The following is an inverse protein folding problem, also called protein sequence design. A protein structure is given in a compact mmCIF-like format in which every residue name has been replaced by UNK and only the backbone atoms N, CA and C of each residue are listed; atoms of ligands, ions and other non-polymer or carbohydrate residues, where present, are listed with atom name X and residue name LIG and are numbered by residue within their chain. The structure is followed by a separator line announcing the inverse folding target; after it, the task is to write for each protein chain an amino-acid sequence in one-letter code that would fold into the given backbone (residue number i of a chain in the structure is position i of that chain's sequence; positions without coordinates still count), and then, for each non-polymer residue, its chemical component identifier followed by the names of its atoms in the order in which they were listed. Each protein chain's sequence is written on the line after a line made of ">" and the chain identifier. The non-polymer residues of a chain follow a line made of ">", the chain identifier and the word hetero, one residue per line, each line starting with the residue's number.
data_IF_329795293410
#
_entry.id   IF_329795293410
#
_cell.length_a   1.000
_cell.length_b   1.000
_cell.length_c   1.000
_cell.angle_alpha   90.00
_cell.angle_beta   90.00
_cell.angle_gamma   90.00
#
_symmetry.space_group_name_H-M   'P 1'
#
loop_
_entity.id
_entity.type
_entity.pdbx_description
1 polymer ?
#
# COMPACT_ATOMS: atom_id res chain seq x y z
N UNK A 1 -9.47 -21.18 -14.17
CA UNK A 1 -8.97 -19.24 -13.76
C UNK A 1 -8.69 -18.33 -14.86
N UNK A 2 -9.76 -17.08 -14.17
CA UNK A 2 -9.02 -15.75 -15.32
C UNK A 2 -7.47 -15.36 -15.38
N UNK A 3 -7.36 -14.36 -16.18
CA UNK A 3 -6.09 -14.18 -16.51
C UNK A 3 -5.77 -13.09 -15.27
N UNK A 4 -6.65 -12.35 -14.79
CA UNK A 4 -6.46 -11.45 -13.99
C UNK A 4 -5.93 -12.39 -12.24
N UNK A 5 -6.64 -13.65 -12.31
CA UNK A 5 -6.02 -14.10 -10.78
C UNK A 5 -4.54 -14.57 -11.52
N UNK A 6 -4.00 -15.38 -12.74
CA UNK A 6 -2.99 -15.67 -12.94
C UNK A 6 -2.14 -14.94 -12.62
N UNK A 7 -2.42 -13.65 -13.26
CA UNK A 7 -0.81 -12.40 -12.96
C UNK A 7 -0.97 -12.04 -11.64
N UNK A 8 -2.12 -11.76 -10.65
CA UNK A 8 -2.07 -11.57 -9.25
C UNK A 8 -0.98 -12.23 -8.91
N UNK A 9 -1.20 -13.62 -8.88
CA UNK A 9 -0.40 -14.58 -8.15
C UNK A 9 0.67 -14.52 -8.87
N UNK A 10 1.22 -14.44 -10.04
CA UNK A 10 2.49 -14.05 -10.28
C UNK A 10 3.03 -12.93 -9.64
N UNK A 11 2.71 -11.73 -9.81
CA UNK A 11 3.14 -10.62 -9.07
C UNK A 11 3.34 -11.48 -7.44
N UNK A 12 2.30 -11.78 -6.48
CA UNK A 12 2.73 -12.09 -5.81
C UNK A 12 3.83 -12.80 -5.56
N UNK A 13 3.78 -14.11 -6.56
CA UNK A 13 5.14 -14.73 -6.17
C UNK A 13 6.23 -14.47 -6.44
N UNK A 14 6.40 -13.11 -7.53
CA UNK A 14 7.31 -12.35 -7.40
C UNK A 14 8.24 -11.16 -5.98
N UNK A 15 7.23 -11.21 -5.32
CA UNK A 15 6.93 -9.95 -4.22
C UNK A 15 7.70 -10.91 -3.37
N UNK A 16 7.42 -12.58 -3.17
CA UNK A 16 7.89 -13.90 -1.95
C UNK A 16 9.04 -14.10 -2.46
N UNK A 17 9.82 -13.89 -3.54
CA UNK A 17 10.78 -13.86 -4.09
C UNK A 17 11.70 -12.74 -4.31
N UNK A 18 11.34 -11.68 -3.82
CA UNK A 18 12.29 -10.18 -3.69
C UNK A 18 12.23 -9.88 -5.05
N UNK A 19 11.68 -9.67 -6.12
CA UNK A 19 11.65 -9.67 -7.34
C UNK A 19 10.29 -8.36 -7.49
N UNK A 20 10.44 -7.43 -6.75
CA UNK A 20 9.62 -6.01 -6.89
C UNK A 20 9.37 -6.03 -7.98
N UNK A 21 10.71 -5.46 -8.83
CA UNK A 21 10.50 -4.84 -10.24
C UNK A 21 9.27 -6.03 -10.59
N UNK A 22 10.18 -7.01 -10.58
CA UNK A 22 9.14 -7.92 -11.62
C UNK A 22 7.24 -8.08 -11.58
N UNK A 23 7.24 -7.94 -10.11
CA UNK A 23 6.04 -7.70 -9.59
C UNK A 23 4.91 -6.92 -10.05
N UNK A 24 5.87 -5.24 -10.13
CA UNK A 24 5.37 -4.27 -10.75
C UNK A 24 4.81 -4.83 -12.20
N UNK A 25 5.36 -5.74 -13.11
CA UNK A 25 5.05 -5.63 -14.57
C UNK A 25 3.50 -6.14 -14.55
N UNK A 26 3.51 -7.48 -14.15
CA UNK A 26 2.23 -8.55 -13.49
C UNK A 26 0.81 -7.61 -13.17
N UNK A 27 1.00 -6.87 -12.09
CA UNK A 27 0.58 -6.56 -11.19
C UNK A 27 -0.09 -5.14 -11.96
N UNK A 28 0.51 -4.85 -12.90
CA UNK A 28 -0.03 -3.67 -13.66
C UNK A 28 -1.06 -3.95 -14.59
N UNK A 29 -0.53 -4.90 -14.98
CA UNK A 29 -1.38 -5.81 -16.29
C UNK A 29 -2.73 -6.06 -15.34
N UNK A 30 -2.50 -6.57 -14.15
CA UNK A 30 -4.02 -7.07 -13.30
C UNK A 30 -5.04 -5.96 -13.21
N UNK A 31 -4.05 -4.85 -12.55
CA UNK A 31 -4.74 -3.63 -12.20
C UNK A 31 -5.39 -3.07 -13.58
N UNK A 32 -5.12 -3.16 -14.74
CA UNK A 32 -5.83 -2.66 -16.64
C UNK A 32 -7.11 -3.60 -16.41
N UNK A 33 -7.08 -5.19 -16.01
CA UNK A 33 -8.39 -5.52 -16.03
C UNK A 33 -9.23 -5.40 -15.13
N UNK A 34 -8.86 -5.45 -14.10
CA UNK A 34 -9.72 -5.20 -12.40
C UNK A 34 -8.74 -3.76 -11.90
N UNK A 35 -9.42 -2.62 -12.34
CA UNK A 35 -8.31 -1.61 -11.71
C UNK A 35 -9.27 -1.12 -10.13
N UNK A 36 -10.48 -1.60 -9.88
CA UNK A 36 -11.36 -1.68 -8.47
C UNK A 36 -10.99 -2.57 -7.58
N UNK A 37 -10.12 -3.57 -7.86
CA UNK A 37 -10.02 -4.80 -6.78
C UNK A 37 -8.50 -4.26 -5.85
N UNK A 38 -9.00 -4.03 -4.40
CA UNK A 38 -8.09 -3.72 -3.63
C UNK A 38 -6.91 -4.37 -3.41
N UNK A 39 -6.71 -6.03 -3.48
CA UNK A 39 -6.04 -6.80 -3.14
C UNK A 39 -4.89 -6.54 -4.36
N UNK A 40 -4.99 -6.26 -5.84
CA UNK A 40 -4.21 -5.95 -6.60
C UNK A 40 -3.61 -4.79 -6.27
N UNK A 41 -4.66 -3.39 -5.62
CA UNK A 41 -3.91 -2.53 -5.16
C UNK A 41 -2.63 -2.13 -4.31
N UNK A 42 -2.54 -3.20 -3.13
CA UNK A 42 -2.37 -3.24 -1.62
C UNK A 42 -0.94 -4.01 -2.48
N UNK A 43 -1.14 -4.96 -3.33
CA UNK A 43 0.01 -5.58 -3.67
C UNK A 43 0.75 -4.56 -4.44
N UNK A 44 0.46 -4.12 -5.36
CA UNK A 44 0.96 -2.95 -6.62
C UNK A 44 1.51 -1.66 -5.61
N UNK A 45 0.95 -1.38 -4.38
CA UNK A 45 1.48 -0.54 -3.38
C UNK A 45 2.81 -1.10 -2.87
N UNK A 46 2.87 -2.21 -2.51
CA UNK A 46 4.23 -2.72 -1.92
C UNK A 46 4.88 -2.98 -2.44
N UNK A 47 4.23 -3.48 -4.65
CA UNK A 47 6.00 -3.47 -4.97
C UNK A 47 6.93 -2.24 -5.14
N UNK A 48 5.61 -1.03 -5.53
CA UNK A 48 6.49 -0.15 -6.07
C UNK A 48 6.75 0.53 -4.71
N UNK A 49 6.62 0.31 -3.33
CA UNK A 49 7.01 0.85 -2.00
C UNK A 49 8.12 0.42 -2.17
N UNK A 50 8.83 -0.94 -2.48
CA UNK A 50 10.18 -1.84 -2.32
C UNK A 50 11.11 -1.38 -3.27
N UNK A 51 10.80 -0.79 -3.91
CA UNK A 51 11.61 -0.44 -5.75
C UNK A 51 11.85 1.22 -5.14
N UNK A 52 10.99 1.47 -4.18
CA UNK A 52 11.66 3.14 -3.35
C UNK A 52 10.87 4.30 -4.82
N UNK A 53 9.57 3.99 -5.37
CA UNK A 53 9.00 4.62 -6.22
C UNK A 53 7.92 4.68 -5.37
N UNK A 54 8.26 6.06 -4.42
CA UNK A 54 6.89 6.07 -3.68
C UNK A 54 5.96 7.07 -4.16
N UNK A 55 5.62 7.70 -4.81
CA UNK A 55 4.90 8.51 -5.30
C UNK A 55 3.83 7.72 -6.09
N UNK A 56 3.98 6.33 -7.12
CA UNK A 56 3.07 5.36 -7.36
C UNK A 56 2.85 4.29 -6.29
N UNK A 57 3.22 4.56 -5.83
CA UNK A 57 2.97 3.23 -4.54
C UNK A 57 1.87 4.48 -3.41
N UNK A 58 2.16 5.52 -3.28
CA UNK A 58 0.83 6.59 -2.90
C UNK A 58 -0.06 6.47 -3.65
N UNK A 59 0.06 6.56 -4.72
CA UNK A 59 -1.43 6.44 -5.50
C UNK A 59 -1.98 5.10 -5.60
N UNK A 60 -1.75 3.91 -5.60
CA UNK A 60 -2.09 2.66 -5.01
C UNK A 60 -3.13 3.05 -3.49
N UNK A 61 -2.56 3.32 -2.51
CA UNK A 61 -3.03 2.90 -1.41
C UNK A 61 -4.16 4.25 -1.03
N UNK A 62 -3.49 4.75 -1.92
CA UNK A 62 -5.39 6.38 -1.80
C UNK A 62 -6.43 5.75 -3.02
N UNK A 63 -6.32 4.82 -3.64
CA UNK A 63 -6.97 3.99 -4.62
C UNK A 63 -7.59 3.53 -3.45
N UNK A 64 -6.88 2.12 -2.70
CA UNK A 64 -7.35 1.54 -1.69
C UNK A 64 -8.08 2.42 -0.67
N UNK A 65 -8.32 3.53 -0.31
CA UNK A 65 -9.10 4.32 0.42
C UNK A 65 -9.91 4.92 -0.15
N UNK A 66 -10.17 4.89 -1.49
CA UNK A 66 -11.50 5.50 -2.39
C UNK A 66 -12.26 3.70 -2.48
N UNK A 67 -11.79 2.98 -2.36
CA UNK A 67 -12.40 2.17 -1.95
C UNK A 67 -12.93 1.58 -0.68
N UNK A 68 -12.42 1.63 0.32
CA UNK A 68 -12.51 1.60 1.49
C UNK A 68 -12.22 2.24 2.71
N UNK A 69 -12.34 3.51 2.97
CA UNK A 69 -11.86 4.51 3.52
C UNK A 69 -11.47 4.15 5.16
N UNK A 70 -11.93 3.15 5.64
CA UNK A 70 -11.74 2.54 6.78
C UNK A 70 -10.76 1.48 6.93
N UNK A 71 -9.97 1.52 5.56
CA UNK A 71 -8.42 0.01 5.80
C UNK A 71 -7.38 1.07 6.44
N UNK A 72 -7.80 0.49 7.60
CA UNK A 72 -6.18 0.74 8.82
C UNK A 72 -4.96 0.63 8.39
N UNK A 73 -5.08 -0.53 6.97
CA UNK A 73 -3.39 -1.11 7.11
C UNK A 73 -3.24 0.40 5.54
N UNK A 74 -3.95 0.81 4.66
CA UNK A 74 -4.01 1.79 3.93
C UNK A 74 -3.55 2.81 4.26
N UNK A 75 -4.35 3.34 5.59
CA UNK A 75 -3.62 4.39 5.69
C UNK A 75 -2.13 4.36 6.29
N UNK A 76 -1.95 3.52 7.13
CA UNK A 76 -0.82 3.11 8.05
C UNK A 76 0.66 3.08 6.33
N UNK A 77 0.13 1.92 5.39
CA UNK A 77 1.03 2.03 4.11
C UNK A 77 0.94 3.75 3.42
N UNK A 78 0.27 4.46 3.70
CA UNK A 78 0.41 5.67 3.00
C UNK A 78 0.60 7.04 3.34
N UNK A 79 1.02 6.62 4.97
CA UNK A 79 1.53 7.66 5.57
C UNK A 79 2.89 7.21 5.53
N UNK A 80 3.46 6.12 5.40
CA UNK A 80 4.96 5.17 5.04
C UNK A 80 5.37 5.92 3.52
N UNK A 81 4.25 6.34 2.47
CA UNK A 81 4.43 6.79 1.61
C UNK A 81 4.86 8.07 1.56
N UNK A 82 3.85 8.67 2.55
CA UNK A 82 4.40 10.26 2.53
C UNK A 82 5.38 11.00 3.51
N UNK A 83 5.86 9.96 4.26
CA UNK A 83 7.02 10.10 4.88
C UNK A 83 8.25 10.13 4.46
N UNK A 84 8.59 8.84 3.56
CA UNK A 84 9.35 8.60 2.20
C UNK A 84 9.70 10.21 1.61
N UNK A 85 8.70 10.51 1.21
CA UNK A 85 8.75 11.59 0.19
C UNK A 85 8.93 13.59 1.05
N UNK A 86 9.35 12.89 2.40
CA UNK A 86 8.97 14.17 3.11
C UNK A 86 7.88 14.84 3.82
N UNK A 87 6.68 14.39 3.55
CA UNK A 87 5.39 14.61 3.52
C UNK A 87 5.07 14.67 5.09
N UNK A 88 5.96 15.56 6.15
CA UNK A 88 5.76 15.16 7.61
C UNK A 88 4.54 14.79 8.02
N UNK A 89 3.63 16.33 7.73
CA UNK A 89 2.54 16.36 8.37
C UNK A 89 1.29 15.42 8.14
N UNK A 90 1.12 15.38 7.15
CA UNK A 90 0.53 14.76 6.13
C UNK A 90 0.12 12.83 6.61
N UNK A 91 1.59 12.51 6.52
CA UNK A 91 2.12 11.13 7.16
C UNK A 91 1.48 11.13 8.70
N UNK A 92 1.37 12.17 9.35
CA UNK A 92 1.24 12.20 10.81
C UNK A 92 -0.27 12.15 11.03
N UNK A 93 -1.24 12.45 10.39
CA UNK A 93 -2.08 12.59 9.99
C UNK A 93 -3.17 11.09 9.45
N UNK A 94 -2.16 10.67 8.22
CA UNK A 94 -2.22 9.18 8.49
C UNK A 94 -1.96 8.20 9.46
N UNK A 95 -1.24 8.12 10.14
CA UNK A 95 -0.72 7.43 10.94
C UNK A 95 -1.80 7.34 11.98
N UNK A 96 -2.12 8.56 12.33
CA UNK A 96 -3.33 8.58 13.56
C UNK A 96 -4.86 8.09 13.50
N UNK A 97 -5.04 7.95 12.19
CA UNK A 97 -5.97 7.62 11.61
C UNK A 97 -6.17 5.94 11.42
N UNK A 98 -4.80 5.24 11.29
CA UNK A 98 -4.75 3.74 11.51
C UNK A 98 -4.69 3.47 12.81
N UNK A 99 -3.79 4.45 13.72
CA UNK A 99 -4.31 4.06 14.93
C UNK A 99 -5.61 3.95 15.92
N UNK A 100 -6.32 5.19 15.17
CA UNK A 100 -7.60 5.41 15.71
C UNK A 100 -8.52 4.01 14.97
N UNK A 101 -8.15 3.92 13.79
CA UNK A 101 -9.19 2.41 13.47
C UNK A 101 -8.54 0.90 14.13
N UNK A 102 -7.63 0.87 14.49
CA UNK A 102 -6.97 -0.33 15.06
C UNK A 102 -6.37 -0.02 16.43
N UNK A 103 -6.63 0.92 17.20
CA UNK A 103 -6.12 1.26 18.94
C UNK A 103 -4.99 0.13 19.04
N UNK A 104 -4.89 -1.19 19.05
CA UNK A 104 -4.38 -2.08 20.09
C UNK A 104 -2.78 -2.35 19.11
N UNK A 105 -2.99 -1.47 17.97
CA UNK A 105 -1.86 -1.84 17.05
C UNK A 105 -0.39 -1.07 17.54
N UNK A 106 0.46 -1.47 18.23
CA UNK A 106 1.85 -0.55 18.64
C UNK A 106 2.58 -0.65 17.20
N UNK A 107 2.31 -1.09 16.22
CA UNK A 107 2.78 -0.80 15.14
C UNK A 107 2.46 0.38 14.43
N UNK A 108 0.96 0.96 14.41
CA UNK A 108 0.45 2.04 14.10
C UNK A 108 0.83 2.99 15.13
N UNK A 109 0.86 2.91 16.53
CA UNK A 109 0.77 3.82 17.26
C UNK A 109 2.34 4.50 17.28
N UNK A 110 3.45 3.29 17.11
CA UNK A 110 5.33 3.71 17.19
C UNK A 110 5.39 4.58 15.92
N UNK A 111 4.24 4.86 15.09
CA UNK A 111 5.08 6.12 14.20
C UNK A 111 4.29 7.37 14.73
N UNK A 112 3.74 7.53 15.39
CA UNK A 112 2.81 8.73 15.66
C UNK A 112 3.99 9.48 16.57
N UNK A 113 4.46 11.10 15.97
CA UNK A 113 5.15 11.54 16.55
C UNK A 113 4.50 12.39 18.15
N UNK A 114 5.39 12.34 19.27
CA UNK A 114 4.79 12.82 20.44
C UNK A 114 3.88 11.85 20.83
N UNK A 115 4.07 10.39 21.03
CA UNK A 115 3.53 9.65 21.95
C UNK A 115 4.42 9.04 22.76
N UNK A 116 5.36 9.70 22.68
CA UNK A 116 6.77 9.18 23.21
C UNK A 116 6.46 8.07 24.61
#
# INVERSE_FOLDING_TARGET
>A
MSETYNLFQQGRAHLKKGRAAQATVALEKAKRREPDKASIREALGIAYFRIHRYEEAESEFRKMLELAPADDYAHYALGRCLEKQGKETEAQGHYKLASSLRPASEHYSSRIRGLG
#
